data_IF_875438645804
#
_entry.id   IF_875438645804
#
_cell.length_a   1.000
_cell.length_b   1.000
_cell.length_c   1.000
_cell.angle_alpha   90.00
_cell.angle_beta   90.00
_cell.angle_gamma   90.00
#
_symmetry.space_group_name_H-M   'P 1'
#
loop_
_entity.id
_entity.type
_entity.pdbx_description
1 polymer ?
#
# COMPACT_ATOMS: atom_id res chain seq x y z
N UNK A 1 19.10 33.61 25.26
CA UNK A 1 20.00 32.37 24.47
C UNK A 1 21.45 32.30 24.65
N UNK A 2 21.81 30.92 25.18
CA UNK A 2 23.24 31.38 25.32
C UNK A 2 23.95 30.62 23.73
N UNK A 3 25.16 31.38 23.70
CA UNK A 3 25.86 30.98 22.30
C UNK A 3 26.10 29.46 22.76
N UNK A 4 26.01 28.42 23.97
CA UNK A 4 26.05 26.96 23.95
C UNK A 4 24.62 27.02 23.54
N UNK A 5 23.74 26.83 23.77
CA UNK A 5 22.41 26.67 23.35
C UNK A 5 22.14 27.22 21.87
N UNK A 6 22.42 28.37 21.23
CA UNK A 6 22.41 28.02 19.83
C UNK A 6 23.23 27.34 19.32
N UNK A 7 24.55 27.12 19.48
CA UNK A 7 25.32 25.67 18.84
C UNK A 7 24.79 24.32 19.20
N UNK A 8 24.10 24.08 20.42
CA UNK A 8 23.66 23.08 20.29
C UNK A 8 22.38 23.04 19.55
N UNK A 9 21.72 24.07 19.30
CA UNK A 9 20.11 23.88 18.80
C UNK A 9 20.21 23.73 17.08
N UNK A 10 21.47 24.49 16.12
CA UNK A 10 22.55 24.47 14.89
C UNK A 10 22.90 23.06 14.81
N UNK A 11 23.79 22.05 15.88
CA UNK A 11 23.55 21.12 15.76
C UNK A 11 22.69 20.20 15.32
N UNK A 12 21.56 20.15 16.43
CA UNK A 12 20.27 19.42 16.10
C UNK A 12 19.81 19.77 15.05
N UNK A 13 19.73 20.48 14.66
CA UNK A 13 19.11 21.63 12.86
C UNK A 13 19.28 20.57 12.20
N UNK A 14 20.74 20.87 12.13
CA UNK A 14 22.29 19.67 11.25
C UNK A 14 21.52 18.38 11.35
N UNK A 15 21.60 18.01 12.11
CA UNK A 15 21.30 16.10 11.92
C UNK A 15 19.66 16.11 11.77
N UNK A 16 18.60 16.72 12.13
CA UNK A 16 17.22 16.80 11.51
C UNK A 16 17.52 17.18 9.91
N UNK A 17 18.06 17.91 9.32
CA UNK A 17 17.78 18.41 8.03
C UNK A 17 18.53 17.30 7.39
N UNK A 18 19.73 16.29 7.34
CA UNK A 18 20.36 15.69 7.05
C UNK A 18 18.97 14.50 7.33
N UNK A 19 19.22 13.72 8.54
CA UNK A 19 17.97 12.91 8.27
C UNK A 19 16.66 12.99 7.29
N UNK A 20 16.15 14.12 7.32
CA UNK A 20 15.18 14.51 6.12
C UNK A 20 15.30 14.36 5.06
N UNK A 21 16.68 14.62 4.45
CA UNK A 21 17.39 14.70 3.04
C UNK A 21 17.37 13.40 2.83
N UNK A 22 18.16 12.13 3.37
CA UNK A 22 17.64 11.21 3.64
C UNK A 22 16.33 10.27 3.29
N UNK A 23 16.00 10.15 4.20
CA UNK A 23 14.34 10.16 4.16
C UNK A 23 13.88 10.42 2.50
N UNK A 24 13.57 11.70 2.21
CA UNK A 24 13.55 12.07 0.78
C UNK A 24 13.85 11.46 -0.24
N UNK A 25 15.83 11.33 -0.37
CA UNK A 25 16.10 10.79 -1.55
C UNK A 25 15.76 9.26 -1.62
N UNK A 26 15.69 8.42 -0.73
CA UNK A 26 14.91 7.06 0.11
C UNK A 26 14.05 6.95 -0.68
N UNK A 27 12.85 8.11 -0.63
CA UNK A 27 11.38 7.91 -1.52
C UNK A 27 11.38 8.72 -2.94
N UNK A 28 12.65 9.09 -3.22
CA UNK A 28 12.71 9.23 -4.77
C UNK A 28 13.07 8.24 -5.75
N UNK A 29 14.40 7.32 -4.88
CA UNK A 29 14.48 6.14 -5.30
C UNK A 29 13.55 4.83 -5.65
N UNK A 30 12.34 5.17 -4.67
CA UNK A 30 11.34 4.00 -4.23
C UNK A 30 10.44 4.21 -5.51
N UNK A 31 10.43 5.59 -6.00
CA UNK A 31 9.15 5.70 -6.92
C UNK A 31 9.72 6.24 -8.03
N UNK A 32 11.08 6.12 -9.04
CA UNK A 32 11.71 6.62 -10.20
C UNK A 32 12.27 5.20 -10.60
N UNK A 33 12.96 4.62 -9.49
CA UNK A 33 14.25 3.47 -10.18
C UNK A 33 12.95 2.42 -11.02
N UNK A 34 12.22 2.09 -10.49
CA UNK A 34 11.35 1.50 -11.91
C UNK A 34 11.14 1.90 -13.16
N UNK A 35 10.67 3.40 -13.33
CA UNK A 35 10.74 3.82 -15.03
C UNK A 35 12.40 3.94 -15.36
N UNK A 36 13.08 3.92 -14.30
CA UNK A 36 14.90 4.21 -15.26
C UNK A 36 14.66 2.85 -15.46
N UNK A 37 14.67 1.66 -14.63
CA UNK A 37 15.03 0.10 -14.99
C UNK A 37 14.04 -0.04 -16.27
N UNK A 38 13.04 0.56 -16.19
CA UNK A 38 12.08 -0.12 -17.67
C UNK A 38 12.98 0.44 -19.00
N UNK A 39 13.00 1.93 -18.92
CA UNK A 39 13.81 2.52 -19.90
C UNK A 39 15.24 2.16 -20.36
N UNK A 40 15.94 1.87 -19.01
CA UNK A 40 17.29 0.72 -19.49
C UNK A 40 17.48 -0.48 -20.02
N UNK A 41 16.28 -1.46 -19.78
CA UNK A 41 16.19 -3.09 -19.79
C UNK A 41 15.45 -3.09 -21.02
N UNK A 42 14.27 -2.37 -21.31
CA UNK A 42 13.31 -2.46 -21.85
C UNK A 42 13.18 -1.51 -23.33
N UNK A 43 12.34 -1.30 -23.90
CA UNK A 43 12.52 -0.51 -25.39
C UNK A 43 11.43 0.57 -24.78
N UNK A 44 11.06 1.55 -25.60
CA UNK A 44 10.44 2.89 -25.33
C UNK A 44 8.67 2.85 -25.58
N UNK A 45 8.56 2.09 -26.16
CA UNK A 45 6.87 1.12 -25.78
C UNK A 45 6.65 0.99 -24.54
N UNK A 46 7.31 -0.18 -24.09
CA UNK A 46 7.17 -0.44 -23.27
C UNK A 46 7.21 0.59 -21.41
N UNK A 47 8.02 1.43 -21.69
CA UNK A 47 8.13 2.64 -21.16
C UNK A 47 6.70 3.51 -20.81
N UNK A 48 5.86 3.53 -22.27
CA UNK A 48 4.71 4.24 -22.76
C UNK A 48 4.01 3.01 -21.83
N UNK A 49 3.56 1.65 -21.99
CA UNK A 49 2.53 0.90 -21.20
C UNK A 49 2.93 1.05 -20.36
N UNK A 50 3.91 0.75 -19.65
CA UNK A 50 3.86 0.81 -17.60
C UNK A 50 3.67 1.78 -17.25
N UNK A 51 3.90 3.11 -18.00
CA UNK A 51 3.52 4.37 -17.36
C UNK A 51 2.07 4.91 -17.49
N UNK A 52 1.48 4.31 -18.89
CA UNK A 52 -0.43 4.31 -18.36
C UNK A 52 -0.53 3.74 -17.98
N UNK A 53 -0.39 2.64 -17.04
CA UNK A 53 -1.03 1.64 -15.98
C UNK A 53 -0.05 2.58 -14.53
N UNK A 54 0.50 2.71 -14.02
CA UNK A 54 1.17 3.84 -13.52
C UNK A 54 0.45 4.54 -13.27
N UNK A 55 0.18 5.12 -13.52
CA UNK A 55 -0.88 6.89 -13.91
C UNK A 55 -2.48 6.39 -13.23
N UNK A 56 -2.59 5.37 -13.57
CA UNK A 56 -4.55 4.80 -13.31
C UNK A 56 -3.95 4.48 -11.68
N UNK A 57 -2.94 3.30 -11.42
CA UNK A 57 -2.34 3.15 -9.74
C UNK A 57 -2.39 4.38 -9.22
N UNK A 58 -1.59 5.74 -8.99
CA UNK A 58 -1.42 6.62 -9.03
C UNK A 58 -2.39 7.23 -7.95
N UNK A 59 -3.83 7.10 -8.73
CA UNK A 59 -5.23 7.23 -7.89
C UNK A 59 -5.47 6.88 -6.80
N UNK A 60 -4.77 5.35 -6.54
CA UNK A 60 -4.94 5.19 -5.32
C UNK A 60 -4.10 5.91 -4.13
N UNK A 61 -2.98 5.87 -4.66
CA UNK A 61 -1.95 6.61 -3.59
C UNK A 61 -2.85 8.40 -3.08
N UNK A 62 -2.80 8.74 -4.08
CA UNK A 62 -3.71 10.25 -3.96
C UNK A 62 -4.48 10.09 -2.91
N UNK A 63 -5.42 9.33 -3.21
CA UNK A 63 -6.62 8.81 -2.28
C UNK A 63 -6.53 8.74 -1.09
N UNK A 64 -5.29 7.51 -0.54
CA UNK A 64 -4.75 6.84 0.35
C UNK A 64 -3.91 7.76 1.00
N UNK A 65 -3.77 8.92 0.49
CA UNK A 65 -2.29 10.19 0.99
C UNK A 65 -3.75 10.98 2.46
N UNK A 66 -5.00 11.40 1.38
CA UNK A 66 -5.84 12.20 2.10
C UNK A 66 -6.64 11.53 3.10
N UNK A 67 -6.89 9.57 3.23
CA UNK A 67 -7.30 9.21 4.39
C UNK A 67 -6.38 9.34 5.23
N UNK A 68 -5.17 9.17 5.42
CA UNK A 68 -4.10 9.17 6.30
C UNK A 68 -3.86 10.78 6.60
N UNK A 69 -3.77 12.09 6.37
CA UNK A 69 -3.49 13.19 6.46
C UNK A 69 -5.22 13.91 7.34
N UNK A 70 -5.99 13.16 7.15
CA UNK A 70 -7.18 13.25 7.96
C UNK A 70 -7.22 12.53 9.23
N UNK A 71 -6.80 11.30 9.31
CA UNK A 71 -6.60 10.85 10.83
C UNK A 71 -5.86 10.52 11.57
N UNK A 72 -4.86 10.90 11.18
CA UNK A 72 -3.52 10.59 11.86
C UNK A 72 -3.65 12.03 13.07
N UNK A 73 -4.05 12.44 12.94
CA UNK A 73 -4.08 14.04 14.30
C UNK A 73 -5.33 13.23 15.57
N UNK A 74 -5.95 12.81 15.07
CA UNK A 74 -7.07 12.07 15.93
C UNK A 74 -6.58 10.79 16.53
N UNK A 75 -5.25 9.86 15.83
CA UNK A 75 -5.28 8.65 15.95
C UNK A 75 -4.06 8.96 17.50
N UNK A 76 -3.34 10.68 17.21
CA UNK A 76 -2.47 11.21 18.03
C UNK A 76 -2.96 11.22 18.88
N UNK A 77 -4.22 12.13 19.17
CA UNK A 77 -4.82 12.53 20.26
C UNK A 77 -5.67 11.36 21.52
N UNK A 78 -5.49 10.65 20.23
CA UNK A 78 -6.50 8.95 20.92
C UNK A 78 -5.39 8.50 21.82
N UNK A 79 -3.78 8.53 20.88
CA UNK A 79 -3.07 7.78 21.72
C UNK A 79 -2.29 8.08 23.29
N UNK A 80 -2.84 9.57 23.56
CA UNK A 80 -2.02 10.35 24.80
C UNK A 80 -2.48 9.55 26.34
N UNK A 81 -3.97 8.97 26.27
CA UNK A 81 -4.37 8.57 27.18
C UNK A 81 -5.15 7.06 27.25
N UNK A 82 -4.23 6.55 26.42
CA UNK A 82 -5.02 5.14 26.38
C UNK A 82 -3.77 3.81 26.97
N UNK A 83 -4.63 3.01 27.16
CA UNK A 83 -3.71 1.43 27.73
C UNK A 83 -3.11 0.87 26.47
N UNK A 84 -2.01 -0.26 26.98
CA UNK A 84 -1.44 -1.10 25.73
C UNK A 84 -2.72 -1.92 24.72
N UNK A 85 -4.23 -2.03 25.60
CA UNK A 85 -4.80 -2.55 25.18
C UNK A 85 -6.08 -2.08 24.07
N UNK A 86 -6.37 -0.98 24.47
CA UNK A 86 -6.81 0.12 23.62
C UNK A 86 -6.16 -0.01 22.48
N UNK A 87 -5.03 0.35 22.40
CA UNK A 87 -3.75 0.75 21.34
C UNK A 87 -3.66 -0.34 20.40
N UNK A 88 -3.92 -1.82 20.99
CA UNK A 88 -3.58 -2.71 20.63
C UNK A 88 -5.35 -3.06 19.48
N UNK A 89 -6.21 -2.85 20.39
CA UNK A 89 -7.75 -2.84 19.96
C UNK A 89 -7.44 -1.84 18.31
N UNK A 90 -7.57 -0.70 18.37
CA UNK A 90 -7.20 0.21 17.10
C UNK A 90 -6.71 -0.19 16.05
N UNK A 91 -5.25 -0.90 16.91
CA UNK A 91 -4.11 -1.01 15.37
C UNK A 91 -4.91 -2.38 14.97
N UNK A 92 -5.22 -3.30 15.71
CA UNK A 92 -6.21 -4.78 14.63
C UNK A 92 -7.02 -4.15 13.96
N UNK A 93 -8.21 -3.17 14.22
CA UNK A 93 -9.19 -2.24 13.51
C UNK A 93 -8.73 -1.82 12.63
N UNK A 94 -7.48 -0.80 12.78
CA UNK A 94 -7.16 -0.33 11.07
C UNK A 94 -6.47 -1.20 10.23
N UNK A 95 -5.86 -2.24 10.66
CA UNK A 95 -4.96 -3.13 9.94
C UNK A 95 -6.03 -4.16 9.46
N UNK A 96 -6.90 -4.40 10.19
CA UNK A 96 -8.19 -5.17 9.07
C UNK A 96 -8.78 -4.36 8.29
N UNK A 97 -9.27 -3.01 8.73
CA UNK A 97 -10.04 -2.03 7.75
C UNK A 97 -9.19 -1.47 6.25
N UNK A 98 -7.91 -1.52 6.51
CA UNK A 98 -7.14 -1.26 5.46
C UNK A 98 -6.67 -2.39 4.76
N UNK A 99 -6.75 -3.64 5.17
CA UNK A 99 -6.17 -4.52 4.28
C UNK A 99 -7.69 -5.28 3.67
N UNK A 100 -9.05 -5.19 4.37
CA UNK A 100 -10.13 -5.56 3.33
C UNK A 100 -10.52 -4.24 2.25
N UNK A 101 -10.12 -3.11 2.85
CA UNK A 101 -10.19 -1.55 1.40
C UNK A 101 -8.56 -2.21 0.50
N UNK A 102 -7.94 -2.38 1.04
CA UNK A 102 -6.86 -3.21 -0.28
C UNK A 102 -7.50 -4.38 -1.16
N UNK A 103 -8.31 -5.10 -0.83
CA UNK A 103 -8.56 -6.25 -1.51
C UNK A 103 -9.83 -5.92 -2.50
N UNK A 104 -10.80 -5.04 -1.69
CA UNK A 104 -11.66 -4.29 -2.74
C UNK A 104 -11.22 -3.43 -3.57
N UNK A 105 -10.06 -2.95 -3.50
CA UNK A 105 -9.18 -1.92 -4.50
C UNK A 105 -8.53 -2.76 -5.25
N UNK A 106 -7.32 -3.58 -5.32
CA UNK A 106 -7.27 -4.62 -6.07
C UNK A 106 -7.94 -5.68 -6.45
N UNK A 107 -9.09 -5.42 -6.68
CA UNK A 107 -10.26 -6.80 -6.80
C UNK A 107 -10.73 -5.82 -7.87
N UNK A 108 -11.32 -4.46 -8.05
CA UNK A 108 -11.64 -3.74 -9.18
C UNK A 108 -10.92 -3.14 -9.95
N UNK A 109 -9.42 -3.17 -9.39
CA UNK A 109 -8.40 -2.84 -10.64
C UNK A 109 -8.26 -4.08 -11.31
N UNK A 110 -7.92 -5.41 -11.17
CA UNK A 110 -7.91 -6.61 -11.68
C UNK A 110 -8.76 -6.61 -12.68
N UNK A 111 -10.08 -6.30 -12.73
CA UNK A 111 -11.24 -6.43 -13.80
C UNK A 111 -11.18 -5.43 -14.72
N UNK A 112 -10.66 -4.26 -14.26
CA UNK A 112 -10.96 -2.99 -14.55
C UNK A 112 -9.90 -1.86 -15.53
N UNK A 113 -8.91 -2.40 -14.98
CA UNK A 113 -7.74 -1.49 -15.34
C UNK A 113 -7.19 -1.52 -16.93
N UNK A 114 -7.75 -2.51 -17.45
CA UNK A 114 -7.32 -3.27 -18.96
C UNK A 114 -8.06 -2.68 -20.01
N UNK A 115 -9.74 -3.11 -19.43
CA UNK A 115 -10.92 -1.86 -20.26
C UNK A 115 -10.44 -0.26 -20.25
N UNK A 116 -10.17 -0.26 -18.80
CA UNK A 116 -9.97 1.57 -18.97
C UNK A 116 -8.65 1.54 -19.71
N UNK A 117 -8.02 1.28 -19.97
CA UNK A 117 -6.60 1.39 -20.78
C UNK A 117 -7.35 1.13 -21.94
N UNK A 118 -7.65 0.20 -22.28
CA UNK A 118 -8.05 -0.09 -23.48
C UNK A 118 -8.98 1.63 -24.21
N UNK A 119 -10.41 1.74 -23.40
CA UNK A 119 -10.84 2.96 -23.86
C UNK A 119 -10.31 3.87 -23.86
N UNK A 120 -9.34 4.28 -23.12
CA UNK A 120 -8.47 5.74 -23.23
C UNK A 120 -7.20 6.02 -23.93
N UNK A 121 -6.18 5.05 -24.21
CA UNK A 121 -5.04 4.44 -25.34
C UNK A 121 -5.47 3.92 -26.37
N UNK A 122 -6.23 2.61 -26.20
CA UNK A 122 -6.46 1.52 -27.16
C UNK A 122 -5.61 0.19 -26.48
N UNK A 123 -6.27 -1.05 -27.72
CA UNK A 123 -5.88 -2.07 -27.20
C UNK A 123 -4.37 -2.39 -27.40
N UNK A 124 -3.67 -2.07 -27.75
CA UNK A 124 -1.94 -2.01 -28.18
C UNK A 124 -1.19 -1.15 -26.90
N UNK A 125 -2.06 -1.03 -25.74
CA UNK A 125 -1.21 -0.88 -25.00
C UNK A 125 -1.54 -1.53 -23.66
N UNK A 126 -2.15 -2.77 -24.20
CA UNK A 126 -2.62 -3.56 -22.79
C UNK A 126 -1.59 -4.47 -22.09
N UNK A 127 -1.24 -4.87 -20.91
CA UNK A 127 -0.19 -5.56 -20.18
C UNK A 127 -0.60 -7.07 -20.37
N UNK A 128 -0.32 -8.58 -19.91
CA UNK A 128 -0.32 -9.18 -20.07
C UNK A 128 -0.92 -9.25 -18.62
N UNK A 129 -2.09 -10.39 -18.32
CA UNK A 129 -2.65 -10.42 -17.15
C UNK A 129 -1.47 -11.21 -15.72
N UNK A 130 -0.95 -11.93 -15.77
CA UNK A 130 0.48 -11.64 -15.45
C UNK A 130 1.16 -10.94 -14.39
N UNK A 131 1.35 -9.98 -15.62
CA UNK A 131 2.21 -8.56 -15.20
C UNK A 131 1.34 -7.57 -14.64
N UNK A 132 0.40 -7.70 -14.62
CA UNK A 132 -1.36 -6.79 -14.12
C UNK A 132 -1.53 -7.19 -12.62
N UNK A 133 -0.85 -8.63 -12.35
CA UNK A 133 -1.51 -8.95 -11.07
C UNK A 133 -0.20 -8.89 -10.32
N UNK A 134 1.39 -8.93 -10.71
CA UNK A 134 2.85 -8.27 -9.65
C UNK A 134 1.75 -6.60 -9.76
N UNK A 135 1.65 -5.93 -10.67
CA UNK A 135 1.58 -4.98 -10.01
C UNK A 135 0.48 -4.54 -8.98
N UNK A 136 -0.20 -5.34 -9.34
CA UNK A 136 -1.66 -4.82 -8.49
C UNK A 136 -0.75 -5.64 -6.52
N UNK A 137 -0.43 -6.69 -6.71
CA UNK A 137 0.44 -6.88 -5.26
C UNK A 137 0.76 -5.87 -4.57
N UNK A 138 1.49 -4.80 -5.79
CA UNK A 138 2.16 -3.60 -5.05
C UNK A 138 1.39 -2.16 -4.99
N UNK A 139 0.25 -2.65 -5.22
CA UNK A 139 -1.03 -1.72 -5.26
C UNK A 139 -1.77 -2.32 -3.80
N UNK A 140 -1.48 -2.91 -3.49
CA UNK A 140 -2.29 -3.72 -2.42
C UNK A 140 -1.18 -3.32 -1.28
N UNK A 141 -0.11 -3.68 -1.33
CA UNK A 141 0.98 -3.28 0.19
C UNK A 141 1.32 -1.87 -0.42
N UNK A 142 0.71 -0.85 -0.72
CA UNK A 142 0.60 0.31 -0.88
C UNK A 142 -0.29 0.61 -0.26
N UNK A 143 -1.47 0.03 0.27
CA UNK A 143 -2.51 0.54 0.75
C UNK A 143 -2.28 0.01 2.47
N UNK A 144 -1.90 -1.46 2.56
CA UNK A 144 -1.92 -2.15 3.78
C UNK A 144 -0.89 -1.48 4.82
N UNK A 145 -0.01 -1.15 3.75
CA UNK A 145 1.28 -0.33 4.94
C UNK A 145 0.83 0.70 5.30
N UNK A 146 -0.70 1.40 5.07
CA UNK A 146 -0.85 2.97 5.78
C UNK A 146 -1.38 2.70 7.16
N UNK A 147 -1.66 1.53 7.91
CA UNK A 147 -2.15 1.74 9.57
C UNK A 147 -0.67 2.03 9.80
N UNK A 148 0.46 1.59 10.01
CA UNK A 148 1.90 1.77 10.21
C UNK A 148 2.07 2.73 10.13
N UNK A 149 2.02 3.53 8.92
CA UNK A 149 2.40 5.11 8.53
C UNK A 149 2.01 5.98 9.30
N UNK A 150 0.65 5.59 9.45
CA UNK A 150 -0.90 6.42 10.54
C UNK A 150 0.00 6.58 12.01
N UNK A 151 -0.08 5.45 12.37
CA UNK A 151 0.11 4.78 13.91
C UNK A 151 2.66 5.27 14.24
N UNK A 152 2.87 5.62 13.07
CA UNK A 152 4.15 5.90 12.83
C UNK A 152 3.98 7.75 13.02
N UNK A 153 3.08 8.03 12.59
CA UNK A 153 3.32 9.72 12.44
C UNK A 153 2.29 10.02 13.99
N UNK A 154 1.54 9.21 14.56
CA UNK A 154 0.93 9.74 15.58
C UNK A 154 1.75 9.77 16.75
N UNK A 155 2.33 8.61 16.63
CA UNK A 155 3.68 8.30 18.08
C UNK A 155 4.50 9.61 18.29
N UNK A 156 4.82 9.83 16.90
CA UNK A 156 6.60 10.49 16.73
C UNK A 156 7.63 9.02 16.72
N UNK A 157 7.80 8.13 16.43
CA UNK A 157 8.53 7.50 16.56
C UNK A 157 9.54 7.01 15.17
N UNK A 158 10.18 8.11 15.02
CA UNK A 158 10.83 8.17 13.36
C UNK A 158 12.43 8.37 13.55
N UNK A 159 12.74 6.99 14.30
CA UNK A 159 14.31 6.08 14.39
C UNK A 159 14.54 5.42 13.04
N UNK A 160 13.65 5.41 11.90
CA UNK A 160 13.52 4.27 11.16
C UNK A 160 14.01 5.17 9.35
N UNK A 161 14.88 6.20 10.00
CA UNK A 161 15.48 7.17 9.34
C UNK A 161 16.08 6.49 7.76
N UNK A 162 16.76 5.80 7.65
CA UNK A 162 17.68 4.81 6.92
C UNK A 162 16.70 3.75 6.31
N UNK A 163 15.42 3.56 6.89
CA UNK A 163 14.86 2.14 6.17
C UNK A 163 14.29 2.54 4.55
N UNK A 164 14.12 4.00 4.74
CA UNK A 164 13.48 4.36 3.05
C UNK A 164 14.90 4.14 2.29
N UNK A 165 16.46 4.35 2.52
CA UNK A 165 17.64 4.06 1.81
C UNK A 165 17.66 2.53 1.34
N UNK A 166 17.26 2.10 2.75
CA UNK A 166 17.10 0.06 2.43
C UNK A 166 16.57 -0.06 1.46
N UNK A 167 15.43 0.32 1.44
CA UNK A 167 13.95 -0.19 0.11
C UNK A 167 14.72 0.61 -0.71
N UNK A 168 14.68 1.64 -0.86
CA UNK A 168 15.39 1.83 -2.56
C UNK A 168 16.55 1.38 -3.13
N UNK A 169 17.64 1.09 -2.31
CA UNK A 169 18.62 0.43 -2.46
C UNK A 169 18.13 -0.90 -3.01
N UNK A 170 17.23 -1.53 -1.74
CA UNK A 170 16.93 -2.97 -2.10
C UNK A 170 15.76 -3.32 -3.62
N UNK A 171 15.21 -2.25 -3.36
CA UNK A 171 14.47 -1.91 -4.97
C UNK A 171 15.27 -2.24 -6.17
N UNK A 172 16.17 -1.47 -5.82
CA UNK A 172 17.21 -1.39 -7.12
C UNK A 172 18.12 -2.42 -7.70
N UNK A 173 18.64 -2.89 -6.41
CA UNK A 173 19.41 -4.35 -6.52
C UNK A 173 18.60 -5.31 -7.31
N UNK A 174 17.58 -5.55 -6.60
CA UNK A 174 16.30 -6.90 -6.64
C UNK A 174 16.06 -6.72 -8.03
N UNK A 175 15.06 -5.50 -8.55
CA UNK A 175 14.81 -5.32 -9.76
C UNK A 175 15.52 -5.36 -11.18
N UNK A 176 16.93 -4.36 -11.02
CA UNK A 176 18.00 -4.62 -12.30
C UNK A 176 18.78 -6.37 -11.79
N UNK A 177 18.77 -6.70 -10.94
CA UNK A 177 19.32 -8.41 -10.97
C UNK A 177 17.72 -9.12 -11.77
N UNK A 178 16.48 -8.86 -11.32
CA UNK A 178 15.52 -9.55 -12.05
C UNK A 178 15.12 -9.31 -13.56
N UNK A 179 15.57 -8.14 -13.67
CA UNK A 179 15.21 -7.52 -14.97
C UNK A 179 16.19 -8.13 -16.24
N UNK A 180 17.30 -8.43 -15.80
CA UNK A 180 18.43 -9.14 -16.72
C UNK A 180 17.75 -10.67 -17.60
N UNK A 181 16.67 -11.03 -16.10
CA UNK A 181 16.79 -12.69 -16.49
C UNK A 181 14.88 -12.55 -17.17
N UNK A 182 14.23 -12.01 -16.47
CA UNK A 182 12.58 -11.74 -17.15
C UNK A 182 12.03 -10.62 -17.45
N UNK A 183 12.85 -9.29 -17.56
CA UNK A 183 12.60 -8.21 -17.98
C UNK A 183 11.33 -8.01 -17.24
N UNK A 184 10.55 -6.68 -17.68
CA UNK A 184 9.08 -6.22 -17.06
C UNK A 184 8.60 -6.83 -15.69
N UNK A 185 7.90 -8.02 -15.66
CA UNK A 185 8.43 -8.64 -14.87
C UNK A 185 9.54 -8.76 -13.30
N UNK A 186 10.63 -8.93 -13.60
CA UNK A 186 11.45 -8.42 -12.70
C UNK A 186 11.59 -6.96 -11.99
N UNK A 187 11.36 -6.38 -12.83
CA UNK A 187 11.60 -5.21 -12.59
C UNK A 187 10.27 -5.29 -11.23
N UNK A 188 9.35 -5.56 -11.27
CA UNK A 188 8.12 -5.32 -11.02
C UNK A 188 8.16 -6.42 -9.59
N UNK A 189 8.49 -7.48 -9.34
CA UNK A 189 8.83 -8.52 -8.23
C UNK A 189 9.91 -8.15 -7.82
N UNK A 190 11.44 -7.53 -8.21
CA UNK A 190 12.39 -6.60 -7.03
C UNK A 190 11.60 -5.92 -6.17
N UNK A 191 10.87 -4.57 -6.83
CA UNK A 191 10.15 -4.01 -6.25
C UNK A 191 9.15 -4.56 -5.33
N UNK A 192 8.03 -6.10 -5.03
CA UNK A 192 7.35 -6.23 -4.31
C UNK A 192 8.41 -7.28 -3.12
N UNK A 193 9.54 -7.71 -3.16
CA UNK A 193 10.37 -7.76 -2.49
C UNK A 193 11.26 -6.62 -1.62
N UNK A 194 11.49 -6.04 -2.51
CA UNK A 194 11.89 -4.57 -1.33
C UNK A 194 11.05 -4.17 -0.44
N UNK A 195 9.47 -4.32 -1.08
CA UNK A 195 8.09 -3.68 -0.28
C UNK A 195 8.22 -4.89 1.00
N UNK A 196 7.78 -6.28 0.83
CA UNK A 196 7.54 -6.81 1.47
C UNK A 196 8.64 -7.17 2.95
N UNK A 197 9.93 -7.02 1.94
CA UNK A 197 11.03 -7.19 3.10
C UNK A 197 11.00 -6.02 4.11
N UNK A 198 11.22 -4.48 3.84
CA UNK A 198 11.25 -3.14 4.18
C UNK A 198 9.82 -2.73 5.03
N UNK A 199 9.10 -2.47 4.31
CA UNK A 199 7.95 -1.81 4.00
C UNK A 199 7.08 -2.78 4.83
N UNK A 200 6.50 -4.21 4.70
CA UNK A 200 5.88 -4.93 5.49
C UNK A 200 6.13 -5.68 6.73
N UNK A 201 7.84 -5.73 6.91
CA UNK A 201 8.48 -6.35 7.66
C UNK A 201 9.26 -5.56 9.06
N UNK A 202 10.10 -4.69 8.39
CA UNK A 202 11.26 -3.98 9.06
C UNK A 202 10.83 -2.85 9.54
N UNK A 203 9.48 -1.98 8.72
CA UNK A 203 8.94 -0.61 9.11
C UNK A 203 8.04 -1.01 10.48
N UNK A 204 6.81 -2.28 10.23
CA UNK A 204 6.09 -2.53 11.11
C UNK A 204 7.00 -3.39 12.56
N UNK A 205 7.94 -3.77 12.42
CA UNK A 205 8.29 -4.50 13.24
C UNK A 205 9.12 -3.26 14.43
N UNK A 206 9.87 -2.35 13.70
CA UNK A 206 10.28 -1.22 14.26
C UNK A 206 9.45 -0.68 15.40
N UNK A 207 8.11 -0.16 14.50
CA UNK A 207 7.18 0.52 15.11
C UNK A 207 6.58 0.11 16.16
N UNK A 208 6.00 -1.38 16.01
CA UNK A 208 5.29 -2.21 17.12
C UNK A 208 6.10 -2.35 18.28
N UNK A 209 7.61 -2.98 17.98
CA UNK A 209 8.94 -2.65 19.48
C UNK A 209 8.67 -1.95 19.53
N UNK A 210 8.65 -0.82 19.15
CA UNK A 210 8.52 0.57 20.36
C UNK A 210 7.41 1.03 20.99
N UNK A 211 6.01 0.54 20.11
CA UNK A 211 4.92 0.44 21.05
C UNK A 211 4.92 -0.46 22.19
N UNK A 212 4.89 -1.50 22.22
CA UNK A 212 4.75 -3.13 23.07
C UNK A 212 5.78 -3.58 23.23
N UNK A 213 7.11 -3.36 23.21
CA UNK A 213 8.08 -4.12 23.34
C UNK A 213 8.75 -5.02 22.82
N UNK A 214 10.18 -5.10 22.40
CA UNK A 214 10.82 -5.73 21.06
C UNK A 214 10.39 -7.14 21.10
N UNK A 215 10.52 -7.79 22.11
CA UNK A 215 9.64 -9.59 22.11
C UNK A 215 8.96 -9.52 22.03
N UNK A 216 7.85 -8.99 21.86
CA UNK A 216 6.38 -9.11 21.47
C UNK A 216 5.90 -8.42 20.01
N UNK A 217 7.10 -7.83 19.36
CA UNK A 217 6.38 -6.78 18.59
C UNK A 217 6.11 -8.06 17.12
N UNK A 218 6.73 -8.89 16.90
CA UNK A 218 6.52 -10.20 15.64
C UNK A 218 5.13 -10.39 15.61
N UNK A 219 4.73 -11.27 16.99
CA UNK A 219 3.33 -11.55 17.28
C UNK A 219 2.46 -10.94 17.07
N UNK A 220 2.52 -9.77 17.64
CA UNK A 220 1.76 -8.41 17.70
C UNK A 220 1.29 -7.87 16.54
N UNK A 221 2.38 -7.82 15.69
CA UNK A 221 2.08 -7.59 14.13
C UNK A 221 1.90 -8.46 13.43
N UNK A 222 1.49 -9.74 13.44
CA UNK A 222 1.28 -10.96 12.96
C UNK A 222 0.01 -11.19 13.22
N UNK A 223 -0.07 -10.92 14.61
CA UNK A 223 -2.39 -11.33 14.87
C UNK A 223 -3.15 -10.15 14.51
N UNK A 224 -2.43 -8.86 13.72
CA UNK A 224 -3.13 -7.86 13.26
C UNK A 224 -3.26 -8.25 12.16
N UNK A 225 -2.59 -8.49 11.30
CA UNK A 225 -2.51 -8.92 9.58
C UNK A 225 -2.79 -10.33 9.10
N UNK A 226 -2.33 -11.20 9.90
CA UNK A 226 -2.53 -12.71 9.47
C UNK A 226 -3.89 -12.99 9.19
N UNK A 227 -5.11 -12.81 9.87
CA UNK A 227 -6.36 -13.73 9.61
C UNK A 227 -6.95 -12.22 8.50
N UNK A 228 -7.24 -11.30 8.60
CA UNK A 228 -7.88 -10.11 7.71
C UNK A 228 -6.67 -10.82 6.12
N UNK A 229 -5.56 -11.24 6.08
CA UNK A 229 -5.05 -11.42 4.96
C UNK A 229 -5.26 -12.92 4.45
N UNK A 230 -6.04 -13.99 5.12
CA UNK A 230 -6.08 -15.00 4.74
C UNK A 230 -7.37 -14.51 4.09
N UNK A 231 -8.59 -14.25 4.46
CA UNK A 231 -9.16 -13.35 3.74
C UNK A 231 -9.46 -12.67 2.84
N UNK A 232 -8.44 -11.70 2.90
CA UNK A 232 -8.58 -10.89 1.23
C UNK A 232 -7.79 -12.79 -0.08
N UNK A 233 -7.06 -13.51 0.82
CA UNK A 233 -6.73 -14.60 -0.08
C UNK A 233 -7.91 -15.18 -0.42
N UNK A 234 -8.82 -15.55 0.03
CA UNK A 234 -10.25 -16.19 -0.21
C UNK A 234 -11.36 -15.73 -0.90
N UNK A 235 -11.26 -14.46 -0.98
CA UNK A 235 -11.71 -13.63 -2.06
C UNK A 235 -11.10 -13.47 -3.44
N UNK A 236 -9.96 -13.03 -2.64
CA UNK A 236 -9.06 -13.23 -4.42
C UNK A 236 -8.97 -14.87 -5.24
N UNK A 237 -9.08 -16.01 -4.72
CA UNK A 237 -9.58 -16.93 -4.78
C UNK A 237 -10.47 -17.50 -5.63
N UNK A 238 -11.78 -17.44 -5.07
CA UNK A 238 -13.19 -17.00 -5.48
C UNK A 238 -13.07 -16.48 -6.69
N UNK A 239 -12.72 -15.24 -6.89
CA UNK A 239 -13.03 -14.10 -8.01
C UNK A 239 -11.97 -14.44 -9.24
N UNK A 240 -10.57 -14.73 -8.51
CA UNK A 240 -9.65 -15.86 -9.59
C UNK A 240 -10.85 -17.41 -10.52
N UNK A 241 -11.41 -17.80 -9.61
CA UNK A 241 -12.61 -18.71 -10.39
C UNK A 241 -13.46 -18.15 -10.92
N UNK A 242 -13.70 -17.52 -10.49
CA UNK A 242 -15.12 -16.62 -11.25
C UNK A 242 -14.64 -15.84 -12.38
N UNK A 243 -13.83 -15.42 -12.29
CA UNK A 243 -13.26 -14.41 -13.62
C UNK A 243 -13.26 -14.36 -14.86
N UNK A 244 -13.83 -16.18 -15.65
CA UNK A 244 -13.64 -16.24 -16.85
C UNK A 244 -15.84 -15.17 -17.02
N UNK A 245 -16.53 -15.39 -16.39
CA UNK A 245 -17.85 -14.79 -16.22
C UNK A 245 -17.85 -12.84 -16.12
N UNK A 246 -16.61 -12.64 -15.77
CA UNK A 246 -16.51 -11.62 -15.07
C UNK A 246 -16.21 -10.89 -16.36
N UNK A 247 -14.81 -11.28 -17.23
CA UNK A 247 -13.91 -10.84 -17.94
C UNK A 247 -14.80 -10.62 -19.44
N UNK A 248 -16.04 -11.60 -19.40
CA UNK A 248 -16.36 -12.03 -21.31
C UNK A 248 -17.05 -10.46 -21.13
N UNK A 249 -17.59 -9.69 -20.21
CA UNK A 249 -18.14 -8.54 -20.48
C UNK A 249 -17.16 -7.66 -20.80
N UNK A 250 -16.99 -7.72 -22.11
CA UNK A 250 -15.52 -6.55 -22.56
C UNK A 250 -16.59 -5.23 -23.04
N UNK A 251 -15.75 -4.21 -21.92
CA UNK A 251 -16.20 -3.07 -22.43
C UNK A 251 -16.34 -2.70 -23.74
N UNK A 252 -16.93 -2.01 -24.66
CA UNK A 252 -16.41 -1.78 -25.73
C UNK A 252 -16.10 -0.04 -25.83
N UNK A 253 -16.76 0.45 -25.39
CA UNK A 253 -17.14 2.00 -24.92
C UNK A 253 -17.43 2.39 -23.71
N UNK A 254 -16.96 3.73 -23.42
CA UNK A 254 -17.58 4.54 -22.00
C UNK A 254 -18.27 3.92 -20.84
N UNK A 255 -19.80 3.81 -21.92
CA UNK A 255 -20.81 3.47 -21.02
C UNK A 255 -21.08 2.17 -20.70
N UNK A 256 -20.41 1.36 -21.81
CA UNK A 256 -20.31 -0.27 -20.99
C UNK A 256 -19.35 -0.44 -19.68
N UNK A 257 -17.87 0.67 -19.94
CA UNK A 257 -16.96 0.57 -19.17
C UNK A 257 -17.60 0.81 -17.52
N UNK A 258 -18.34 2.40 -17.62
CA UNK A 258 -19.31 2.69 -16.24
C UNK A 258 -20.38 1.51 -15.97
N UNK A 259 -21.07 0.69 -16.43
CA UNK A 259 -21.98 -0.43 -16.64
C UNK A 259 -20.69 -1.19 -15.65
N UNK A 260 -19.93 -2.01 -16.09
CA UNK A 260 -19.00 -2.78 -15.45
C UNK A 260 -18.38 -2.40 -14.15
N UNK A 261 -17.71 -1.15 -14.30
CA UNK A 261 -17.07 -0.25 -13.04
C UNK A 261 -18.28 -0.74 -11.57
N UNK A 262 -20.01 0.08 -12.17
CA UNK A 262 -20.76 -0.09 -11.06
C UNK A 262 -21.05 -1.49 -10.65
N UNK A 263 -21.27 -2.91 -11.46
CA UNK A 263 -21.40 -4.08 -11.26
C UNK A 263 -20.26 -4.35 -10.55
N UNK A 264 -18.96 -4.11 -10.85
CA UNK A 264 -17.63 -4.94 -10.32
C UNK A 264 -17.60 -4.54 -9.26
N UNK A 265 -18.02 -3.68 -8.77
CA UNK A 265 -18.01 -2.95 -7.55
C UNK A 265 -18.45 -2.88 -6.50
N UNK A 266 -20.00 -2.78 -6.92
CA UNK A 266 -20.70 -3.55 -5.90
C UNK A 266 -20.89 -4.97 -5.30
N UNK A 267 -20.56 -6.12 -6.33
CA UNK A 267 -20.53 -7.32 -5.91
C UNK A 267 -19.48 -7.37 -5.47
N UNK A 268 -18.29 -6.94 -5.82
CA UNK A 268 -17.12 -7.07 -5.24
C UNK A 268 -17.19 -6.41 -3.61
N UNK A 269 -17.61 -4.99 -3.35
CA UNK A 269 -18.08 -4.11 -2.07
C UNK A 269 -19.00 -5.31 -1.02
N UNK A 270 -19.66 -5.69 -1.79
CA UNK A 270 -21.03 -6.92 -1.03
C UNK A 270 -20.41 -7.87 -0.27
N UNK A 271 -19.13 -8.55 -1.38
CA UNK A 271 -18.72 -10.00 -1.00
C UNK A 271 -17.77 -9.45 0.10
N UNK A 272 -16.53 -8.31 0.24
CA UNK A 272 -15.77 -8.11 0.80
C UNK A 272 -16.33 -7.77 2.08
N UNK A 273 -17.39 -6.53 2.09
CA UNK A 273 -18.06 -6.65 3.26
C UNK A 273 -18.65 -7.40 4.07
N UNK A 274 -19.03 -8.64 3.66
CA UNK A 274 -19.77 -9.84 3.92
C UNK A 274 -18.78 -10.64 4.49
N UNK A 275 -17.25 -11.00 3.57
CA UNK A 275 -16.74 -11.79 4.47
C UNK A 275 -15.55 -11.08 5.71
N UNK A 276 -15.55 -9.95 5.25
CA UNK A 276 -14.71 -8.82 7.00
C UNK A 276 -15.65 -9.21 7.49
N UNK A 277 -16.69 -9.09 7.58
CA UNK A 277 -17.89 -8.88 8.77
C UNK A 277 -17.85 -10.13 10.03
N UNK A 278 -17.25 -10.67 9.31
CA UNK A 278 -16.75 -12.14 10.00
C UNK A 278 -16.14 -11.63 11.45
N UNK A 279 -15.01 -10.92 10.58
CA UNK A 279 -13.87 -10.34 12.04
C UNK A 279 -14.56 -9.52 12.92
N UNK A 280 -14.11 -9.66 13.93
CA UNK A 280 -14.25 -8.57 15.42
C UNK A 280 -13.80 -7.42 15.37
N UNK A 281 -12.79 -7.15 14.62
CA UNK A 281 -11.88 -5.77 14.67
C UNK A 281 -12.55 -5.29 13.95
N UNK A 282 -13.12 -5.69 12.50
CA UNK A 282 -13.77 -4.92 11.20
C UNK A 282 -15.64 -4.85 11.92
N UNK A 283 -16.15 -5.77 12.56
CA UNK A 283 -17.25 -5.12 13.15
C UNK A 283 -17.24 -3.76 14.13
N UNK A 284 -16.30 -3.95 15.04
CA UNK A 284 -15.77 -3.29 16.04
C UNK A 284 -15.57 -1.86 15.25
N UNK A 285 -15.39 -1.55 14.36
CA UNK A 285 -14.64 -0.61 13.79
C UNK A 285 -15.92 -0.24 13.01
N UNK A 286 -16.96 -0.98 12.22
CA UNK A 286 -17.77 -0.45 11.80
C UNK A 286 -18.89 -0.27 12.92
N UNK A 287 -19.34 -1.10 14.32
CA UNK A 287 -20.31 0.18 15.10
C UNK A 287 -19.43 0.92 15.44
N UNK A 288 -18.41 1.94 15.84
CA UNK A 288 -17.46 3.00 16.10
C UNK A 288 -17.83 4.18 14.77
N UNK A 289 -17.79 3.72 13.78
CA UNK A 289 -18.13 4.94 12.48
C UNK A 289 -19.66 5.11 12.76
N UNK A 290 -20.75 3.71 13.02
CA UNK A 290 -22.10 4.14 12.67
C UNK A 290 -22.70 4.92 14.01
N UNK A 291 -21.68 5.03 15.37
CA UNK A 291 -22.31 5.80 16.36
C UNK A 291 -21.53 7.14 16.11
N UNK A 292 -21.07 7.71 15.01
CA UNK A 292 -20.13 9.18 14.82
C UNK A 292 -21.15 9.50 14.02
N UNK A 293 -21.49 8.97 12.78
CA UNK A 293 -22.46 9.59 11.98
C UNK A 293 -23.96 9.62 12.27
N UNK A 294 -24.41 8.63 13.40
CA UNK A 294 -25.97 8.53 13.59
C UNK A 294 -25.70 8.71 15.04
#
# INVERSE_FOLDING_TARGET
ISDDEKTTLKNELKIKIKNMFFHKIGGVLVLNTDYLLVSKFLNLSYVTIYGSYMMVFQVVTVLMSSFVNAITASVGNFLINQNDDEVTSIAKQFNTVFIALATFISLNMYFLVNDFITNWIGEKFILGNGIVILMLVNVFISVIRIPCDIFKNATGFFGDVYYPLLEGGSNLFFSALLAFYIGLPGIIIGTIISNVLITLIAKPLYLYGKMFGRFNALKKYLSFVLKPLIFSFVIFAVFYFAREQIIFFKASNWFDFMSKLTIVSLVSMIIVFAVFYADANFRSFVKRILRVVF
#
